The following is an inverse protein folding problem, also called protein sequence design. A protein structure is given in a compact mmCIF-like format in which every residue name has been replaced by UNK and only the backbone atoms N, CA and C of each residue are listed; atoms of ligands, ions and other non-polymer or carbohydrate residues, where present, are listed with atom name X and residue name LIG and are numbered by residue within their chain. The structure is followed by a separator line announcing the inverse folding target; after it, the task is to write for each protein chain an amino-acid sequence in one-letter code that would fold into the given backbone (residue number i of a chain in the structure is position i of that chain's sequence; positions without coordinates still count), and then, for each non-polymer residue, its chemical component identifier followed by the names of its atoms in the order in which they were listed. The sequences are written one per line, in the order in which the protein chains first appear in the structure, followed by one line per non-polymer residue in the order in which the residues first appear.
data_IF_964771931337
#
_entry.id   IF_964771931337
#
_cell.length_a   1.000
_cell.length_b   1.000
_cell.length_c   1.000
_cell.angle_alpha   90.00
_cell.angle_beta   90.00
_cell.angle_gamma   90.00
#
_symmetry.space_group_name_H-M   'P 1'
#
loop_
_entity.id
_entity.type
_entity.pdbx_description
1 polymer ?
#
# COMPACT_ATOMS: atom_id res chain seq x y z
N UNK A 1 4.09 -4.96 15.07
CA UNK A 1 3.24 -5.47 13.69
C UNK A 1 3.69 -6.65 12.53
N UNK A 2 3.61 -7.65 12.75
CA UNK A 2 3.75 -8.70 11.53
C UNK A 2 5.81 -8.91 11.81
N UNK A 3 6.47 -8.00 10.86
CA UNK A 3 8.11 -8.09 10.64
C UNK A 3 8.56 -7.20 11.68
N UNK A 4 7.65 -5.79 11.97
CA UNK A 4 7.89 -4.87 12.84
C UNK A 4 8.32 -5.07 14.36
N UNK A 5 9.01 -5.20 14.69
CA UNK A 5 9.52 -5.13 15.88
C UNK A 5 9.41 -3.55 16.80
N UNK A 6 9.19 -3.14 17.97
CA UNK A 6 9.23 -1.77 18.68
C UNK A 6 10.39 -1.60 19.39
N UNK A 7 11.05 -0.73 19.08
CA UNK A 7 12.42 -0.23 19.74
C UNK A 7 12.12 1.21 20.45
N UNK A 8 13.16 1.46 21.22
CA UNK A 8 13.46 2.42 22.13
C UNK A 8 14.79 3.13 21.70
N UNK A 9 14.64 4.17 20.96
CA UNK A 9 16.50 5.24 20.50
C UNK A 9 16.70 5.32 21.99
N UNK A 10 18.14 4.87 21.93
CA UNK A 10 18.64 4.94 23.88
C UNK A 10 20.09 5.97 23.18
N UNK A 11 20.93 5.87 21.91
CA UNK A 11 21.51 6.97 21.88
C UNK A 11 21.44 7.29 20.15
N UNK A 12 21.54 8.32 19.54
CA UNK A 12 22.19 8.74 18.44
C UNK A 12 23.25 9.60 17.81
N UNK A 13 23.86 9.30 16.70
CA UNK A 13 24.76 10.37 16.69
C UNK A 13 24.81 10.30 14.91
N UNK A 14 25.49 10.82 14.34
CA UNK A 14 25.21 11.22 12.38
C UNK A 14 25.73 10.27 12.21
N UNK A 15 26.37 9.35 12.39
CA UNK A 15 26.76 8.04 11.73
C UNK A 15 25.60 7.01 11.92
N UNK A 16 25.81 6.37 13.30
CA UNK A 16 24.61 5.47 13.66
C UNK A 16 23.48 6.23 15.04
N UNK A 17 22.59 5.15 14.87
CA UNK A 17 21.53 5.21 16.22
C UNK A 17 21.40 3.98 16.94
N UNK A 18 21.15 3.28 18.34
CA UNK A 18 21.02 2.45 19.21
C UNK A 18 19.93 2.48 19.30
N UNK A 19 19.50 1.53 19.23
CA UNK A 19 17.65 1.58 19.80
C UNK A 19 17.79 -0.03 20.84
N UNK A 20 17.20 -0.15 21.68
CA UNK A 20 16.34 -0.99 22.49
C UNK A 20 15.45 -1.87 22.19
N UNK A 21 15.25 -3.10 21.73
CA UNK A 21 14.03 -3.85 21.68
C UNK A 21 13.41 -4.47 23.04
N UNK A 22 12.42 -4.54 22.86
CA UNK A 22 11.45 -5.17 24.09
C UNK A 22 11.86 -6.11 25.14
N UNK A 23 13.03 -6.84 24.37
CA UNK A 23 13.49 -8.26 25.22
C UNK A 23 14.64 -7.71 25.57
N UNK A 24 15.07 -6.02 25.57
CA UNK A 24 16.06 -5.67 26.42
C UNK A 24 17.86 -5.94 25.40
N UNK A 25 17.76 -6.45 24.36
CA UNK A 25 18.62 -6.61 23.20
C UNK A 25 19.07 -5.06 22.59
N UNK A 26 19.73 -4.85 21.92
CA UNK A 26 19.81 -3.50 21.55
C UNK A 26 20.13 -3.64 19.82
N UNK A 27 19.91 -3.02 19.05
CA UNK A 27 20.21 -3.09 17.59
C UNK A 27 21.04 -1.66 17.39
N UNK A 28 21.39 -1.66 15.95
CA UNK A 28 22.60 -0.54 15.66
C UNK A 28 21.65 -0.08 14.19
N UNK A 29 21.58 1.15 13.96
CA UNK A 29 20.84 1.68 12.80
C UNK A 29 21.69 2.27 12.43
N UNK A 30 22.51 1.84 11.17
CA UNK A 30 23.25 3.09 10.55
C UNK A 30 22.56 3.86 9.61
N UNK A 31 23.09 4.93 8.28
CA UNK A 31 22.96 5.45 7.79
C UNK A 31 22.16 4.51 6.41
N UNK A 32 22.38 3.58 6.24
CA UNK A 32 21.86 2.32 5.33
C UNK A 32 20.14 1.47 5.60
N UNK A 33 20.22 1.47 7.26
CA UNK A 33 18.90 1.44 7.61
C UNK A 33 17.79 2.42 7.69
N UNK A 34 18.45 4.11 7.45
CA UNK A 34 17.61 5.04 7.71
C UNK A 34 17.24 6.26 6.65
N UNK A 35 18.24 5.97 5.45
CA UNK A 35 18.53 6.47 4.22
C UNK A 35 16.77 6.65 3.78
N UNK A 36 15.77 5.75 3.66
CA UNK A 36 14.97 6.06 3.08
C UNK A 36 13.96 7.08 3.54
N UNK A 37 14.28 7.06 5.00
CA UNK A 37 13.25 7.89 5.79
C UNK A 37 13.49 9.57 5.37
N UNK A 38 13.17 9.65 4.36
CA UNK A 38 12.50 11.12 3.35
C UNK A 38 11.24 11.15 4.21
N UNK A 39 11.17 12.66 4.96
CA UNK A 39 10.49 13.33 5.77
C UNK A 39 8.52 13.08 4.57
N UNK A 40 7.47 12.77 5.01
CA UNK A 40 6.41 13.03 4.08
C UNK A 40 6.04 14.02 4.12
N UNK A 41 5.55 14.86 2.97
CA UNK A 41 4.92 16.27 3.12
C UNK A 41 3.66 15.93 2.41
N UNK A 42 3.67 15.38 1.17
CA UNK A 42 2.10 14.91 0.72
C UNK A 42 2.00 13.58 -0.15
N UNK A 43 1.01 12.83 -0.84
CA UNK A 43 0.83 11.56 -1.25
C UNK A 43 1.73 11.63 -2.69
N UNK A 44 2.16 12.68 -3.12
CA UNK A 44 3.07 13.14 -4.71
C UNK A 44 4.54 13.85 -4.15
N UNK A 45 4.35 14.27 -2.82
CA UNK A 45 5.68 15.27 -2.67
C UNK A 45 6.23 14.31 -0.87
N UNK A 46 7.86 14.18 -1.35
CA UNK A 46 8.93 13.94 -0.21
C UNK A 46 9.66 14.96 -0.03
N UNK A 47 10.08 14.82 1.22
CA UNK A 47 11.30 15.70 1.52
C UNK A 47 12.42 15.56 0.54
N UNK A 48 14.00 16.36 1.42
CA UNK A 48 15.33 15.72 1.22
C UNK A 48 15.24 14.41 1.91
N UNK A 49 16.68 14.38 0.77
CA UNK A 49 17.15 12.25 1.06
C UNK A 49 17.99 13.13 2.74
N UNK A 50 17.87 12.09 4.00
CA UNK A 50 18.68 12.31 4.85
C UNK A 50 20.12 11.89 4.61
N UNK A 51 20.80 12.97 5.31
CA UNK A 51 22.56 12.93 5.15
C UNK A 51 22.83 12.24 6.33
N UNK A 52 22.42 12.52 7.38
CA UNK A 52 22.95 11.69 8.62
C UNK A 52 21.92 10.92 9.80
N UNK A 53 22.57 10.16 10.26
CA UNK A 53 21.45 9.23 10.90
C UNK A 53 20.39 10.23 11.88
N UNK A 54 20.89 11.20 12.24
CA UNK A 54 19.85 12.59 12.98
C UNK A 54 18.84 13.28 12.69
N UNK A 55 19.26 13.17 11.27
CA UNK A 55 18.13 13.85 10.68
C UNK A 55 17.15 13.27 10.86
N UNK A 56 16.38 11.63 11.23
CA UNK A 56 15.57 10.79 11.06
C UNK A 56 15.02 10.23 12.51
N UNK A 57 16.85 10.02 13.68
CA UNK A 57 16.23 9.48 14.60
C UNK A 57 17.27 10.53 15.98
N UNK A 58 16.05 10.46 16.86
CA UNK A 58 16.77 11.22 17.95
C UNK A 58 17.11 10.40 19.38
N UNK A 59 17.51 10.18 20.18
CA UNK A 59 17.48 9.53 21.54
C UNK A 59 15.91 9.57 22.08
N UNK A 60 15.29 8.51 22.77
CA UNK A 60 13.78 8.85 23.13
C UNK A 60 12.54 8.62 22.09
N UNK A 61 13.17 8.36 21.04
CA UNK A 61 12.05 8.13 20.52
C UNK A 61 11.62 6.11 20.55
N UNK A 62 10.60 6.17 20.00
CA UNK A 62 9.42 5.01 20.15
C UNK A 62 9.90 4.89 18.60
N UNK A 63 10.52 3.83 17.91
CA UNK A 63 10.64 3.36 16.63
C UNK A 63 10.13 2.16 16.00
N UNK A 64 9.81 2.24 14.96
CA UNK A 64 9.63 0.21 14.29
C UNK A 64 10.98 0.11 14.05
N UNK A 65 11.66 -1.39 13.75
CA UNK A 65 12.89 -1.75 13.56
C UNK A 65 12.62 -3.18 12.64
N UNK A 66 13.15 -3.45 11.73
CA UNK A 66 13.18 -4.74 10.84
C UNK A 66 14.43 -5.22 10.59
N UNK A 67 14.64 -6.76 10.70
CA UNK A 67 15.75 -7.35 9.73
C UNK A 67 15.87 -7.18 8.53
N UNK A 68 16.95 -6.72 7.84
CA UNK A 68 16.92 -6.92 6.27
C UNK A 68 18.58 -7.58 5.87
N UNK A 69 18.08 -8.90 5.33
CA UNK A 69 19.52 -9.57 5.43
C UNK A 69 20.18 -9.45 6.99
N UNK A 70 21.53 -9.33 7.18
CA UNK A 70 22.07 -8.94 8.47
C UNK A 70 21.96 -7.17 8.96
N UNK A 71 21.71 -6.94 8.11
CA UNK A 71 21.51 -5.66 8.87
C UNK A 71 20.01 -4.99 9.64
N UNK A 72 20.08 -4.29 10.46
CA UNK A 72 18.76 -3.57 10.82
C UNK A 72 18.61 -2.75 10.44
N UNK A 73 17.29 -2.22 9.79
CA UNK A 73 16.81 -1.35 9.16
C UNK A 73 15.42 -0.62 9.93
N UNK A 74 15.61 0.85 9.55
CA UNK A 74 14.33 1.32 10.18
C UNK A 74 13.50 1.12 9.35
N UNK A 75 11.80 0.86 10.33
CA UNK A 75 10.49 0.87 9.85
C UNK A 75 9.41 1.45 9.93
N UNK A 76 8.58 1.78 9.05
CA UNK A 76 7.31 2.41 9.59
C UNK A 76 6.20 1.52 9.63
N UNK A 77 5.15 1.54 10.46
CA UNK A 77 3.50 1.21 10.32
C UNK A 77 2.84 1.84 9.48
N UNK A 78 2.77 0.80 8.26
CA UNK A 78 1.84 1.64 6.99
C UNK A 78 0.32 2.61 7.52
N UNK A 79 0.27 3.63 6.93
CA UNK A 79 -1.13 4.25 7.28
C UNK A 79 -1.73 3.50 6.06
N UNK A 80 -1.57 3.44 4.93
CA UNK A 80 -2.28 2.38 3.95
C UNK A 80 -2.60 1.15 4.32
N UNK A 81 -3.90 0.61 3.72
CA UNK A 81 -4.18 -0.71 4.11
C UNK A 81 -4.32 -1.15 2.80
N UNK A 82 -4.42 -2.86 2.35
CA UNK A 82 -4.40 -3.79 1.66
C UNK A 82 -5.54 -4.99 1.76
N UNK A 83 -6.12 -5.35 0.65
CA UNK A 83 -6.13 -6.94 0.89
C UNK A 83 -5.77 -7.96 0.04
N UNK A 84 -5.73 -9.02 0.32
CA UNK A 84 -5.50 -10.28 -0.85
C UNK A 84 -6.10 -11.24 -0.48
N UNK A 85 -6.84 -12.07 -1.48
CA UNK A 85 -7.50 -13.38 -1.65
C UNK A 85 -7.04 -14.36 -3.03
N UNK A 86 -7.01 -15.44 -2.27
CA UNK A 86 -6.55 -16.59 -3.82
C UNK A 86 -7.81 -17.38 -3.41
N UNK A 87 -8.08 -17.82 -4.42
CA UNK A 87 -9.17 -19.05 -4.43
C UNK A 87 -8.39 -20.10 -5.52
N UNK A 88 -9.07 -21.19 -5.45
CA UNK A 88 -9.04 -22.24 -6.52
C UNK A 88 -10.30 -21.82 -7.41
N UNK A 89 -10.73 -21.94 -8.58
CA UNK A 89 -11.16 -21.26 -9.45
C UNK A 89 -11.99 -22.46 -9.86
N UNK A 90 -11.69 -23.90 -9.36
CA UNK A 90 -12.67 -25.07 -9.82
C UNK A 90 -13.72 -25.29 -8.88
N UNK A 91 -13.46 -24.74 -7.57
CA UNK A 91 -14.11 -25.75 -6.39
C UNK A 91 -14.40 -24.56 -5.85
N UNK A 92 -13.91 -22.80 -5.57
CA UNK A 92 -13.93 -21.61 -4.86
C UNK A 92 -13.36 -21.96 -3.35
N UNK A 93 -12.71 -23.02 -3.29
CA UNK A 93 -11.70 -22.88 -1.99
C UNK A 93 -10.52 -22.10 -1.53
N UNK A 94 -10.53 -21.42 -0.52
CA UNK A 94 -10.05 -20.47 -0.03
C UNK A 94 -8.55 -20.64 0.29
N UNK A 95 -7.63 -20.48 -0.65
CA UNK A 95 -5.92 -20.66 -0.54
C UNK A 95 -5.28 -19.69 0.21
N UNK A 96 -5.55 -18.52 -0.31
CA UNK A 96 -5.04 -17.75 1.17
C UNK A 96 -5.86 -16.20 1.45
N UNK A 97 -6.06 -15.79 2.63
CA UNK A 97 -6.55 -14.60 3.26
C UNK A 97 -6.13 -13.77 3.58
N UNK A 98 -5.99 -12.78 3.40
CA UNK A 98 -5.03 -11.91 4.13
C UNK A 98 -6.35 -10.40 4.27
N UNK A 99 -6.68 -10.01 5.34
CA UNK A 99 -7.47 -9.14 5.38
C UNK A 99 -7.32 -7.65 6.03
N UNK A 100 -5.88 -7.56 5.77
CA UNK A 100 -5.41 -6.11 6.54
C UNK A 100 -3.40 -6.40 6.83
N UNK A 101 -2.72 -5.48 6.86
CA UNK A 101 -1.27 -5.37 7.19
C UNK A 101 -1.41 -6.32 8.45
N UNK A 102 -2.10 -6.09 9.08
CA UNK A 102 -1.95 -6.51 10.52
C UNK A 102 -2.60 -6.86 11.79
N UNK A 103 -3.02 -8.34 11.48
CA UNK A 103 -4.58 -8.65 12.82
C UNK A 103 -4.92 -7.91 13.83
N UNK A 104 -3.10 -8.05 14.96
CA UNK A 104 -3.27 -7.24 15.74
C UNK A 104 -3.33 -6.09 15.81
N UNK A 105 -3.40 -5.23 14.86
CA UNK A 105 -4.04 -4.06 14.79
C UNK A 105 -5.31 -3.56 14.05
N UNK A 106 -5.66 -4.37 12.95
CA UNK A 106 -7.42 -4.47 13.29
C UNK A 106 -7.66 -5.86 12.91
N UNK A 107 -8.66 -6.08 13.57
CA UNK A 107 -9.26 -7.23 13.00
C UNK A 107 -10.74 -7.51 11.75
N UNK A 108 -10.46 -6.20 11.27
CA UNK A 108 -11.49 -6.11 10.00
C UNK A 108 -11.04 -6.73 9.13
N UNK A 109 -11.68 -7.54 8.25
CA UNK A 109 -11.26 -8.44 7.09
C UNK A 109 -11.57 -7.52 6.11
N UNK A 110 -10.53 -6.62 5.11
CA UNK A 110 -10.83 -6.19 4.26
C UNK A 110 -11.43 -7.07 2.60
N UNK A 111 -10.86 -8.37 2.54
CA UNK A 111 -10.68 -9.05 1.41
C UNK A 111 -12.28 -9.65 1.98
N UNK A 112 -13.38 -9.71 2.47
CA UNK A 112 -14.72 -10.09 2.92
C UNK A 112 -15.27 -9.07 3.09
N UNK A 113 -15.38 -8.01 3.94
CA UNK A 113 -16.06 -6.90 4.70
C UNK A 113 -15.87 -5.42 3.98
N UNK A 114 -14.91 -4.96 3.18
CA UNK A 114 -14.70 -3.50 2.71
C UNK A 114 -15.33 -3.55 0.88
N UNK A 115 -16.49 -3.02 0.64
CA UNK A 115 -17.08 -2.22 -0.34
C UNK A 115 -16.13 -1.24 -0.77
N UNK A 116 -15.52 -1.53 -1.92
CA UNK A 116 -14.47 -0.55 -2.58
C UNK A 116 -15.13 -0.19 -3.93
N UNK A 117 -14.91 0.44 -4.89
CA UNK A 117 -14.94 1.10 -6.12
C UNK A 117 -14.25 -0.23 -7.15
N UNK A 118 -14.30 -1.29 -7.88
CA UNK A 118 -13.68 -1.88 -8.37
C UNK A 118 -12.74 -1.12 -9.70
N UNK A 119 -13.40 -0.12 -10.36
CA UNK A 119 -12.48 1.20 -11.28
C UNK A 119 -12.71 0.24 -12.71
N UNK A 120 -11.35 0.05 -13.35
CA UNK A 120 -11.28 -0.79 -14.33
C UNK A 120 -11.48 -2.17 -14.29
N UNK A 121 -10.90 -2.55 -13.11
CA UNK A 121 -11.18 -4.52 -13.28
C UNK A 121 -12.32 -4.83 -13.00
N UNK A 122 -13.73 -3.92 -13.69
CA UNK A 122 -14.76 -4.77 -14.12
C UNK A 122 -14.99 -4.86 -15.21
N UNK A 123 -14.30 -4.37 -16.20
CA UNK A 123 -14.46 -4.05 -17.19
C UNK A 123 -14.33 -5.77 -17.73
N UNK A 124 -13.52 -6.48 -17.81
CA UNK A 124 -13.82 -8.21 -18.28
C UNK A 124 -15.04 -8.83 -18.26
N UNK A 125 -15.64 -8.15 -17.27
CA UNK A 125 -17.27 -8.60 -16.89
C UNK A 125 -18.15 -8.05 -18.21
N UNK A 126 -18.00 -6.82 -18.47
CA UNK A 126 -18.33 -6.22 -19.63
C UNK A 126 -18.89 -6.64 -20.96
N UNK A 127 -17.03 -7.17 -21.22
CA UNK A 127 -16.50 -7.44 -22.31
C UNK A 127 -16.73 -8.61 -22.58
N UNK A 128 -17.27 -9.32 -21.66
CA UNK A 128 -17.43 -10.79 -21.95
C UNK A 128 -18.77 -11.14 -22.31
N UNK A 129 -19.87 -9.98 -21.37
CA UNK A 129 -21.45 -10.10 -21.72
C UNK A 129 -21.45 -8.86 -23.22
N UNK A 130 -20.25 -8.37 -23.52
CA UNK A 130 -20.60 -8.04 -25.45
C UNK A 130 -20.59 -8.68 -26.20
N UNK A 131 -19.17 -9.93 -25.85
CA UNK A 131 -19.10 -11.35 -26.49
C UNK A 131 -20.48 -12.36 -26.62
N UNK A 132 -21.00 -11.86 -25.32
CA UNK A 132 -22.33 -12.90 -25.41
C UNK A 132 -23.29 -12.75 -26.17
N UNK A 133 -23.31 -10.90 -26.48
CA UNK A 133 -23.86 -10.42 -27.69
C UNK A 133 -23.61 -10.46 -28.85
N UNK A 134 -22.87 -11.19 -28.91
CA UNK A 134 -22.01 -11.39 -30.85
C UNK A 134 -21.21 -10.43 -31.02
N UNK A 135 -20.13 -9.78 -30.21
CA UNK A 135 -18.84 -8.99 -30.47
C UNK A 135 -18.34 -9.94 -30.18
N UNK A 136 -17.10 -10.14 -31.10
CA UNK A 136 -15.91 -10.94 -31.23
C UNK A 136 -14.07 -9.94 -30.46
N UNK A 137 -13.36 -11.16 -30.36
CA UNK A 137 -12.14 -10.44 -29.90
C UNK A 137 -11.26 -9.28 -31.37
N UNK A 138 -12.40 -9.41 -32.64
CA UNK A 138 -11.97 -8.44 -33.18
C UNK A 138 -13.22 -7.68 -33.95
N UNK A 139 -14.02 -7.40 -33.02
CA UNK A 139 -15.13 -6.42 -33.44
C UNK A 139 -14.29 -5.28 -32.88
N UNK A 140 -14.23 -3.71 -33.97
CA UNK A 140 -14.31 -2.75 -34.30
C UNK A 140 -14.95 -1.88 -33.61
N UNK A 141 -14.36 -1.18 -32.61
CA UNK A 141 -15.44 -0.22 -31.79
C UNK A 141 -14.80 0.97 -31.72
N UNK A 142 -15.31 2.08 -31.55
CA UNK A 142 -14.84 3.54 -31.66
C UNK A 142 -14.63 4.24 -30.21
N UNK A 143 -13.22 4.58 -30.18
CA UNK A 143 -12.71 5.11 -28.96
C UNK A 143 -12.52 6.72 -29.23
N UNK A 144 -14.16 7.26 -29.53
CA UNK A 144 -13.93 8.50 -29.07
C UNK A 144 -14.83 9.07 -28.09
N UNK A 145 -14.75 10.44 -28.53
CA UNK A 145 -15.52 11.28 -27.16
C UNK A 145 -17.22 10.95 -26.92
N UNK A 146 -17.70 10.70 -26.05
CA UNK A 146 -19.41 10.49 -25.65
C UNK A 146 -19.69 11.73 -24.83
N UNK A 147 -21.06 11.89 -25.51
CA UNK A 147 -21.91 12.68 -24.32
C UNK A 147 -23.40 12.30 -24.26
N UNK A 148 -23.63 11.81 -23.07
CA UNK A 148 -25.15 11.39 -22.62
C UNK A 148 -25.53 12.43 -21.75
N UNK A 149 -26.89 13.06 -21.94
CA UNK A 149 -28.01 13.45 -21.05
C UNK A 149 -28.29 12.44 -19.88
N UNK A 150 -27.76 12.76 -19.08
CA UNK A 150 -28.20 12.18 -18.10
C UNK A 150 -29.05 12.66 -16.70
N UNK A 151 -29.94 12.66 -16.77
CA UNK A 151 -31.80 12.92 -16.13
C UNK A 151 -31.21 12.98 -14.32
N UNK A 152 -30.20 12.45 -13.80
CA UNK A 152 -29.74 11.85 -12.82
C UNK A 152 -28.97 12.70 -12.24
N UNK A 153 -28.14 13.52 -13.18
CA UNK A 153 -26.69 14.23 -12.86
C UNK A 153 -27.34 15.70 -12.99
N UNK A 154 -28.75 15.73 -14.10
CA UNK A 154 -28.65 17.25 -14.63
C UNK A 154 -27.74 18.36 -15.45
N UNK A 155 -26.74 17.26 -15.83
CA UNK A 155 -26.27 17.65 -17.14
C UNK A 155 -25.75 16.42 -18.01
N UNK A 156 -24.92 16.95 -18.65
CA UNK A 156 -24.49 15.72 -19.71
C UNK A 156 -23.32 14.71 -18.96
N UNK A 157 -23.19 13.70 -19.21
CA UNK A 157 -22.44 12.83 -18.93
C UNK A 157 -20.74 12.28 -19.95
N UNK A 158 -19.88 13.13 -19.89
CA UNK A 158 -18.97 13.27 -20.79
C UNK A 158 -17.63 12.24 -20.08
N UNK A 159 -17.31 10.90 -20.21
CA UNK A 159 -16.33 9.92 -19.90
C UNK A 159 -15.22 10.50 -20.32
N UNK A 160 -14.32 10.51 -19.25
CA UNK A 160 -12.55 10.46 -20.12
C UNK A 160 -11.71 9.25 -19.69
N UNK A 161 -10.68 8.88 -20.75
CA UNK A 161 -10.25 7.89 -20.70
C UNK A 161 -8.54 8.66 -19.59
N UNK A 162 -8.32 7.92 -18.96
CA UNK A 162 -6.87 8.37 -18.50
C UNK A 162 -5.52 7.39 -19.00
N UNK A 163 -4.06 8.00 -19.30
CA UNK A 163 -4.70 9.68 -18.42
C UNK A 163 -4.99 10.63 -19.41
N UNK A 164 -5.57 11.66 -19.11
CA UNK A 164 -6.21 12.43 -19.73
C UNK A 164 -5.66 13.18 -20.86
#
# INVERSE_FOLDING_TARGET
YGPLLPAAVTSANPQEATAMLADGSTVALSMEGVRWARPYRSDTQQGPTPRKVTDVLQTGQQIWVRQVGDAWWLAQVPEVNSALVSINPQNGAVMALVGGFDFNQSKFNRATQALRQVGSNIKPFLYTAAMDKGLTLASMLNDVPISRWDAGAGSDWQPKNSPP
#
